data_IF_868803529343
#
_entry.id   IF_868803529343
#
_cell.length_a   1.000
_cell.length_b   1.000
_cell.length_c   1.000
_cell.angle_alpha   90.00
_cell.angle_beta   90.00
_cell.angle_gamma   90.00
#
_symmetry.space_group_name_H-M   'P 1'
#
loop_
_entity.id
_entity.type
_entity.pdbx_description
1 polymer ?
#
# COMPACT_ATOMS: atom_id res chain seq x y z
N UNK A 1 28.50 -50.85 7.28
CA UNK A 1 27.15 -49.70 6.86
C UNK A 1 27.56 -48.20 7.66
N UNK A 2 27.52 -47.28 7.50
CA UNK A 2 27.12 -46.40 7.87
C UNK A 2 26.37 -45.74 7.58
N UNK A 3 25.23 -44.79 9.05
CA UNK A 3 24.16 -44.52 8.86
C UNK A 3 23.95 -43.62 8.05
N UNK A 4 22.87 -43.41 7.11
CA UNK A 4 22.32 -42.05 6.81
C UNK A 4 21.65 -41.16 7.67
N UNK A 5 22.78 -39.52 7.43
CA UNK A 5 21.63 -38.52 8.03
C UNK A 5 20.70 -37.97 7.71
N UNK A 6 19.85 -38.43 8.18
CA UNK A 6 18.62 -37.33 7.50
C UNK A 6 18.69 -36.12 7.94
N UNK A 7 18.39 -35.17 7.30
CA UNK A 7 18.36 -34.00 6.95
C UNK A 7 16.82 -33.37 7.17
N UNK A 8 17.25 -32.49 8.76
CA UNK A 8 16.20 -32.13 9.28
C UNK A 8 15.64 -30.87 8.19
N UNK A 9 14.50 -30.76 7.48
CA UNK A 9 14.53 -30.02 6.30
C UNK A 9 13.18 -29.20 7.07
N UNK A 10 13.44 -28.35 8.29
CA UNK A 10 13.08 -27.24 8.84
C UNK A 10 13.51 -26.00 7.73
N UNK A 11 13.63 -26.38 6.70
CA UNK A 11 13.40 -25.01 5.86
C UNK A 11 12.39 -24.66 5.59
N UNK A 12 11.97 -23.94 6.85
CA UNK A 12 10.13 -22.81 6.38
C UNK A 12 10.98 -21.90 4.73
N UNK A 13 10.48 -23.02 3.62
CA UNK A 13 10.32 -21.77 2.76
C UNK A 13 9.06 -20.93 3.19
N UNK A 14 9.67 -19.73 2.61
CA UNK A 14 9.20 -18.74 2.25
C UNK A 14 8.62 -18.49 1.14
N UNK A 15 8.09 -19.99 0.42
CA UNK A 15 7.63 -19.89 -0.77
C UNK A 15 5.85 -19.44 -1.20
N UNK A 16 5.59 -18.57 -1.34
CA UNK A 16 4.95 -18.61 -2.12
C UNK A 16 3.23 -17.71 -1.68
N UNK A 17 3.31 -16.81 -0.36
CA UNK A 17 2.34 -16.12 -0.03
C UNK A 17 2.31 -14.82 -1.15
N UNK A 18 1.17 -14.92 -1.40
CA UNK A 18 0.85 -14.06 -2.27
C UNK A 18 0.41 -12.70 -1.35
N UNK A 19 0.75 -12.15 -0.74
CA UNK A 19 0.78 -10.56 0.06
C UNK A 19 0.31 -9.99 -0.49
N UNK A 20 -1.07 -9.14 -0.09
CA UNK A 20 -1.12 -7.77 -0.71
C UNK A 20 0.27 -6.78 -1.14
N UNK A 21 0.35 -6.20 -2.07
CA UNK A 21 1.65 -5.55 -2.69
C UNK A 21 1.19 -4.21 -1.02
N UNK A 22 0.99 -4.05 0.18
CA UNK A 22 1.12 -3.13 0.72
C UNK A 22 2.18 -1.67 0.46
N UNK A 23 3.64 -2.34 0.28
CA UNK A 23 4.52 -1.80 -0.71
C UNK A 23 4.86 -2.06 -2.13
N UNK A 24 4.78 -0.92 -2.96
CA UNK A 24 5.58 -1.13 -3.93
C UNK A 24 6.33 -0.33 -4.69
N UNK A 25 7.75 -1.33 -4.78
CA UNK A 25 8.89 -0.41 -5.69
C UNK A 25 9.10 -0.08 -6.73
N UNK A 26 9.57 1.04 -6.94
CA UNK A 26 10.10 1.58 -8.41
C UNK A 26 11.48 2.47 -8.69
N UNK A 27 12.18 2.69 -9.24
CA UNK A 27 13.65 3.31 -9.95
C UNK A 27 13.63 4.55 -9.19
N UNK A 28 12.29 5.11 -8.91
CA UNK A 28 12.27 6.66 -8.90
C UNK A 28 11.53 6.66 -7.44
N UNK A 29 11.29 5.74 -6.13
CA UNK A 29 10.91 5.76 -5.34
C UNK A 29 9.82 4.81 -4.53
N UNK A 30 8.94 4.80 -4.09
CA UNK A 30 8.02 3.46 -3.46
C UNK A 30 6.83 4.21 -2.89
N UNK A 31 5.51 3.53 -3.55
CA UNK A 31 4.15 3.86 -2.84
C UNK A 31 3.87 2.52 -2.07
N UNK A 32 3.02 3.22 -0.88
CA UNK A 32 2.37 1.75 -0.19
C UNK A 32 1.00 2.07 0.15
N UNK A 33 0.41 1.34 1.06
CA UNK A 33 -1.13 0.92 1.59
C UNK A 33 -0.87 0.38 2.58
N UNK A 34 -1.65 0.17 4.01
CA UNK A 34 -1.72 -0.09 4.95
C UNK A 34 -3.27 -0.09 5.17
N UNK A 35 -4.84 -0.96 5.26
CA UNK A 35 -5.71 -0.55 5.94
C UNK A 35 -5.55 -1.90 7.05
N UNK A 36 -6.56 -1.94 7.91
CA UNK A 36 -6.85 -2.19 9.09
C UNK A 36 -8.36 -1.93 9.80
N UNK A 37 -9.12 -2.98 10.11
CA UNK A 37 -10.42 -3.18 10.54
C UNK A 37 -9.76 -1.71 11.52
N UNK A 38 -11.14 -0.98 12.16
CA UNK A 38 -10.89 -0.76 13.48
C UNK A 38 -12.23 -0.41 14.31
N UNK A 39 -13.66 -1.01 13.91
CA UNK A 39 -14.56 -1.05 14.60
C UNK A 39 -15.85 -1.83 13.23
N UNK A 40 -17.05 -2.68 13.79
CA UNK A 40 -17.64 -3.14 12.96
C UNK A 40 -18.19 -2.36 11.46
N UNK A 41 -18.04 -3.46 10.70
CA UNK A 41 -18.15 -1.94 9.03
C UNK A 41 -16.90 -0.57 8.85
N UNK A 42 -15.90 -1.16 9.62
CA UNK A 42 -15.01 0.47 9.28
C UNK A 42 -13.96 -0.57 9.84
N UNK A 43 -13.14 0.64 8.44
CA UNK A 43 -11.54 0.87 8.34
C UNK A 43 -10.93 1.97 8.35
N UNK A 44 -9.40 1.78 8.54
CA UNK A 44 -8.98 2.86 8.48
C UNK A 44 -7.32 2.44 7.20
N UNK A 45 -7.20 3.31 6.22
CA UNK A 45 -6.04 3.21 5.57
C UNK A 45 -5.40 4.45 5.97
N UNK A 46 -3.94 3.53 6.05
CA UNK A 46 -2.65 4.51 6.12
C UNK A 46 -2.14 4.44 4.73
N UNK A 47 -1.34 5.24 4.03
CA UNK A 47 -1.16 5.53 2.79
C UNK A 47 -0.04 6.36 2.75
N UNK A 48 0.94 6.46 1.27
CA UNK A 48 1.66 6.94 1.36
C UNK A 48 2.88 7.17 0.43
N UNK A 49 3.93 7.71 0.03
CA UNK A 49 4.84 7.80 -1.13
C UNK A 49 6.17 8.30 -0.71
N UNK A 50 7.37 7.76 -1.04
CA UNK A 50 8.25 8.55 -0.72
C UNK A 50 9.16 8.86 -2.39
N UNK A 51 10.23 9.53 -2.61
CA UNK A 51 10.86 9.81 -3.84
C UNK A 51 12.34 9.60 -3.30
N UNK A 52 13.02 8.87 -4.77
CA UNK A 52 14.41 8.88 -4.65
C UNK A 52 14.78 10.08 -5.74
N UNK A 53 14.16 11.00 -6.51
CA UNK A 53 14.79 11.50 -6.93
C UNK A 53 14.11 13.06 -7.08
N UNK A 54 13.59 13.45 -5.84
CA UNK A 54 13.63 14.94 -5.08
C UNK A 54 12.52 15.47 -4.48
N UNK A 55 12.24 16.16 -3.44
CA UNK A 55 11.01 16.55 -2.72
C UNK A 55 10.06 17.11 -4.14
N UNK A 56 8.83 15.69 -3.51
CA UNK A 56 7.57 16.16 -3.89
C UNK A 56 6.95 17.66 -3.66
N UNK A 57 6.78 18.73 -4.61
CA UNK A 57 5.64 19.55 -4.25
C UNK A 57 4.33 19.53 -4.21
N UNK A 58 3.44 18.82 -4.98
CA UNK A 58 2.47 18.09 -4.81
C UNK A 58 2.33 16.91 -5.22
N UNK A 59 1.22 15.94 -4.69
CA UNK A 59 0.63 15.00 -4.57
C UNK A 59 -0.65 14.79 -4.47
N UNK A 60 -1.38 14.20 -6.16
CA UNK A 60 -2.36 14.16 -6.38
C UNK A 60 -2.70 12.62 -5.90
N UNK A 61 -3.53 12.03 -5.38
CA UNK A 61 -3.65 10.63 -4.48
C UNK A 61 -5.37 10.28 -4.57
N UNK A 62 -5.68 9.16 -5.01
CA UNK A 62 -6.85 8.61 -4.84
C UNK A 62 -7.19 6.99 -3.91
N UNK A 63 -7.60 7.09 -2.85
CA UNK A 63 -7.70 5.42 -2.40
C UNK A 63 -8.95 4.67 -2.71
N UNK A 64 -9.30 3.82 -3.45
CA UNK A 64 -10.84 2.76 -3.93
C UNK A 64 -10.59 1.69 -2.38
N UNK A 65 -11.27 1.87 -2.02
CA UNK A 65 -11.78 0.72 -0.90
C UNK A 65 -12.40 -0.36 -1.81
N UNK A 66 -12.52 -0.48 -2.72
CA UNK A 66 -13.49 -2.24 -2.90
C UNK A 66 -14.49 -2.34 -3.48
N UNK A 67 -15.39 -0.87 -2.53
CA UNK A 67 -16.77 -1.60 -2.76
C UNK A 67 -17.25 -0.29 -3.70
N UNK A 68 -16.63 0.22 -4.51
CA UNK A 68 -17.31 0.91 -5.94
C UNK A 68 -16.53 2.37 -4.73
N UNK A 69 -16.55 2.95 -3.69
CA UNK A 69 -16.48 4.45 -2.85
C UNK A 69 -14.87 4.27 -3.80
N UNK A 70 -14.43 5.44 -3.12
CA UNK A 70 -13.19 6.28 -2.95
C UNK A 70 -13.10 7.66 -2.17
N UNK A 71 -11.82 7.80 -1.89
CA UNK A 71 -11.72 9.23 -1.21
C UNK A 71 -10.26 9.40 -2.43
N UNK A 72 -10.13 10.80 -2.73
CA UNK A 72 -9.15 11.37 -3.14
C UNK A 72 -8.82 12.69 -2.87
N UNK A 73 -7.57 13.88 -3.27
CA UNK A 73 -7.30 14.41 -2.41
C UNK A 73 -5.96 15.00 -3.59
N UNK A 74 -5.38 16.51 -2.73
CA UNK A 74 -4.11 16.83 -3.42
C UNK A 74 -3.14 17.38 -2.02
N UNK A 75 -1.88 17.28 -1.91
CA UNK A 75 -1.36 17.56 -0.83
C UNK A 75 0.12 18.18 -1.43
N UNK A 76 0.44 19.29 -0.63
CA UNK A 76 2.09 20.00 -0.75
C UNK A 76 2.86 19.85 0.04
N UNK A 77 3.70 18.30 -0.02
CA UNK A 77 4.16 18.01 1.34
C UNK A 77 5.78 19.01 0.95
N UNK A 78 6.20 19.27 -0.09
CA UNK A 78 7.45 20.02 -0.10
C UNK A 78 8.80 18.84 0.65
N UNK A 79 8.30 18.07 0.36
CA UNK A 79 9.13 16.63 1.07
C UNK A 79 9.25 15.70 0.33
N UNK A 80 10.36 14.65 0.66
CA UNK A 80 11.04 13.78 -0.54
C UNK A 80 9.42 11.96 0.46
N UNK A 81 9.16 12.65 1.15
CA UNK A 81 8.12 11.47 1.98
C UNK A 81 6.89 12.21 1.91
N UNK A 82 5.41 11.66 1.64
CA UNK A 82 4.09 11.85 1.65
C UNK A 82 3.42 10.81 2.53
N UNK A 83 2.47 11.44 3.49
CA UNK A 83 1.70 10.19 4.12
C UNK A 83 0.29 10.82 4.21
N UNK A 84 -1.23 9.94 4.02
CA UNK A 84 -1.96 10.41 4.85
C UNK A 84 -2.95 9.13 5.10
N UNK A 85 -4.12 9.37 5.87
CA UNK A 85 -4.73 8.60 6.45
C UNK A 85 -6.10 8.89 6.35
N UNK A 86 -7.24 7.72 5.86
CA UNK A 86 -8.95 7.82 5.42
C UNK A 86 -9.32 6.76 6.58
N UNK A 87 -10.59 6.71 6.75
CA UNK A 87 -11.18 6.08 7.21
C UNK A 87 -13.24 6.05 6.04
N UNK A 88 -13.26 4.66 6.54
CA UNK A 88 -14.51 4.53 5.42
C UNK A 88 -15.37 3.30 6.10
N UNK A 89 -16.30 3.63 5.95
CA UNK A 89 -17.87 2.64 6.26
C UNK A 89 -18.36 1.79 5.39
N UNK A 90 -18.21 0.44 5.73
CA UNK A 90 -18.90 -0.78 4.56
C UNK A 90 -19.92 -0.56 4.71
N UNK A 91 -21.28 -1.20 3.98
CA UNK A 91 -22.56 -1.62 4.08
C UNK A 91 -22.48 -2.95 4.12
N UNK A 92 -21.48 -3.71 3.97
CA UNK A 92 -21.70 -5.01 4.28
C UNK A 92 -20.24 -5.62 4.65
N UNK A 93 -20.52 -6.76 5.72
CA UNK A 93 -18.90 -8.02 6.05
C UNK A 93 -18.96 -8.39 4.30
N UNK A 94 -17.50 -8.51 4.26
CA UNK A 94 -16.67 -9.44 3.57
C UNK A 94 -15.15 -9.11 3.55
N UNK A 95 -14.12 -9.33 2.58
CA UNK A 95 -13.07 -9.21 2.39
C UNK A 95 -13.17 -7.86 1.02
N UNK A 96 -12.27 -7.05 1.33
CA UNK A 96 -11.90 -5.84 0.50
C UNK A 96 -10.43 -5.57 0.29
N UNK A 97 -10.50 -5.19 -0.87
CA UNK A 97 -9.12 -4.78 -1.54
C UNK A 97 -9.41 -3.38 -1.28
N UNK A 98 -8.20 -2.81 -1.02
CA UNK A 98 -8.13 -1.27 -0.88
C UNK A 98 -6.58 -0.76 -1.67
N UNK A 99 -7.00 0.42 -2.65
CA UNK A 99 -5.90 0.30 -3.52
C UNK A 99 -5.40 1.89 -3.73
N UNK A 100 -3.85 2.17 -3.67
CA UNK A 100 -3.70 3.76 -3.51
C UNK A 100 -3.58 4.18 -4.98
N UNK A 101 -4.24 5.21 -6.15
CA UNK A 101 -3.30 5.27 -7.19
C UNK A 101 -3.19 6.95 -7.33
N UNK A 102 -2.36 7.26 -8.15
CA UNK A 102 -2.24 8.50 -7.66
C UNK A 102 -0.21 8.99 -8.73
N UNK A 103 -0.19 9.86 -8.60
CA UNK A 103 1.21 10.84 -9.15
C UNK A 103 1.57 11.91 -8.23
N UNK A 104 2.69 12.18 -7.98
CA UNK A 104 3.66 13.29 -7.33
C UNK A 104 3.89 13.97 -8.41
N UNK A 105 4.26 15.34 -8.24
CA UNK A 105 5.50 16.50 -9.09
C UNK A 105 6.85 16.10 -8.02
N UNK A 106 7.75 16.11 -8.37
CA UNK A 106 8.94 15.98 -7.94
C UNK A 106 10.12 16.78 -8.34
N UNK A 107 11.06 17.22 -7.88
CA UNK A 107 12.32 17.69 -8.49
C UNK A 107 11.91 19.14 -9.65
N UNK A 108 11.24 19.80 -9.23
CA UNK A 108 10.53 20.50 -10.31
C UNK A 108 9.75 20.06 -11.33
N UNK A 109 10.08 19.61 -11.94
CA UNK A 109 8.72 18.86 -13.16
C UNK A 109 8.98 17.20 -13.40
N UNK A 110 9.31 16.48 -12.37
CA UNK A 110 8.96 14.90 -12.79
C UNK A 110 7.90 14.23 -12.37
N UNK A 111 6.58 13.64 -13.19
CA UNK A 111 5.75 12.83 -13.12
C UNK A 111 6.26 11.80 -12.38
N UNK A 112 5.73 11.32 -11.15
CA UNK A 112 6.08 9.96 -9.85
C UNK A 112 4.78 9.68 -9.96
N UNK A 113 4.32 8.36 -10.93
CA UNK A 113 3.27 7.54 -10.81
C UNK A 113 3.44 6.78 -9.79
N UNK A 114 2.55 6.65 -9.17
CA UNK A 114 1.83 5.50 -8.18
C UNK A 114 2.16 4.07 -8.49
N UNK A 115 2.59 3.42 -8.25
CA UNK A 115 2.64 2.30 -8.73
C UNK A 115 1.93 0.92 -8.03
N UNK A 116 0.30 1.73 -7.53
CA UNK A 116 -0.78 1.00 -7.30
C UNK A 116 -0.87 0.24 -6.28
N UNK A 117 -0.15 0.28 -5.22
CA UNK A 117 0.21 -0.62 -3.91
C UNK A 117 -1.59 -1.20 -3.59
N UNK A 118 -1.50 -2.51 -3.12
CA UNK A 118 -2.90 -2.42 -2.76
C UNK A 118 -2.65 -3.23 -1.11
N UNK A 119 -4.06 -3.20 -0.51
CA UNK A 119 -4.02 -4.03 0.73
C UNK A 119 -5.27 -4.78 1.07
N UNK A 120 -5.34 -5.76 1.61
CA UNK A 120 -6.85 -6.66 2.06
C UNK A 120 -6.89 -6.14 3.19
N UNK A 121 -8.42 -6.18 3.70
CA UNK A 121 -8.95 -6.29 4.55
C UNK A 121 -10.41 -7.34 5.11
N UNK A 122 -10.05 -8.01 5.69
CA UNK A 122 -11.71 -8.37 6.45
C UNK A 122 -12.09 -7.34 7.16
N UNK A 123 -13.92 -6.97 6.82
CA UNK A 123 -14.66 -6.29 7.62
C UNK A 123 -16.08 -6.99 7.82
N UNK A 124 -16.18 -6.72 9.25
CA UNK A 124 -17.31 -7.26 9.90
C UNK A 124 -17.69 -6.36 11.06
#
# INVERSE_FOLDING_TARGET
MSPVKMIDMSDKSDEGEIKPQGTAYGSAGYTWINTSRISSLRAQAAFGAHSYVGKMQAVYWNVSWGDGKSNSGVNFPFSVSWSGQKLHSYSKSGVYTTALSGYAIAGGTRYLYFLNPVSMVYIN
#
